data_IF_602370299923
#
_entry.id   IF_602370299923
#
_cell.length_a   1.000
_cell.length_b   1.000
_cell.length_c   1.000
_cell.angle_alpha   90.00
_cell.angle_beta   90.00
_cell.angle_gamma   90.00
#
_symmetry.space_group_name_H-M   'P 1'
#
loop_
_entity.id
_entity.type
_entity.pdbx_description
1 polymer ?
#
# COMPACT_ATOMS: atom_id res chain seq x y z
N UNK A 1 6.95 -0.22 1.66
CA UNK A 1 5.91 0.29 2.34
C UNK A 1 5.67 1.71 2.96
N UNK A 2 7.08 1.95 3.95
CA UNK A 2 7.11 3.05 5.02
C UNK A 2 6.55 4.43 3.71
N UNK A 3 7.27 4.41 2.73
CA UNK A 3 7.93 5.57 1.92
C UNK A 3 6.26 5.51 0.83
N UNK A 4 5.18 4.50 1.16
CA UNK A 4 4.15 4.71 0.37
C UNK A 4 3.48 5.51 1.48
N UNK A 5 3.46 5.49 2.66
CA UNK A 5 2.63 5.53 3.90
C UNK A 5 2.70 7.28 3.70
N UNK A 6 3.80 7.70 3.90
CA UNK A 6 4.43 9.16 4.03
C UNK A 6 3.77 9.84 2.92
N UNK A 7 4.11 9.80 1.65
CA UNK A 7 3.26 10.35 0.61
C UNK A 7 1.68 10.25 0.68
N UNK A 8 1.35 9.47 1.19
CA UNK A 8 -0.32 8.96 1.18
C UNK A 8 -0.96 10.06 2.75
N UNK A 9 -0.08 9.94 3.51
CA UNK A 9 -0.28 10.78 4.44
C UNK A 9 0.27 12.37 4.51
N UNK A 10 0.63 12.73 3.73
CA UNK A 10 1.67 14.04 3.44
C UNK A 10 2.80 14.53 4.52
N UNK A 11 3.05 13.37 5.07
CA UNK A 11 4.21 13.26 5.33
C UNK A 11 5.80 13.95 4.77
N UNK A 12 5.52 13.27 3.82
CA UNK A 12 7.03 13.77 2.86
C UNK A 12 5.81 15.14 1.37
N UNK A 13 6.99 15.97 1.87
CA UNK A 13 6.38 17.35 0.56
C UNK A 13 6.18 16.80 -0.71
N UNK A 14 5.65 15.68 -1.31
CA UNK A 14 5.81 14.87 -2.48
C UNK A 14 3.70 14.57 -2.78
N UNK A 15 2.99 15.54 -3.69
CA UNK A 15 1.69 14.88 -4.16
C UNK A 15 1.42 13.87 -4.24
N UNK A 16 0.65 12.71 -3.52
CA UNK A 16 0.61 11.31 -3.77
C UNK A 16 0.10 11.38 -5.04
N UNK A 17 -0.96 11.86 -6.05
CA UNK A 17 -1.84 12.18 -6.87
C UNK A 17 -0.77 12.01 -7.56
N UNK A 18 0.77 12.62 -8.06
CA UNK A 18 1.60 12.59 -9.24
C UNK A 18 1.95 11.00 -9.22
N UNK A 19 1.78 10.26 -7.78
CA UNK A 19 2.93 8.85 -7.73
C UNK A 19 1.28 8.57 -8.41
N UNK A 20 0.24 7.86 -7.67
CA UNK A 20 -0.71 7.20 -7.54
C UNK A 20 -1.93 7.36 -7.93
N UNK A 21 -2.68 6.63 -8.46
CA UNK A 21 -4.23 7.07 -8.50
C UNK A 21 -4.93 6.37 -7.80
N UNK A 22 -5.40 7.32 -6.89
CA UNK A 22 -6.34 6.39 -5.88
C UNK A 22 -8.19 6.30 -6.03
N UNK A 23 -8.11 5.35 -5.57
CA UNK A 23 -9.79 4.90 -5.73
C UNK A 23 -10.71 6.17 -5.09
N UNK A 24 -11.32 6.80 -6.12
CA UNK A 24 -12.71 7.79 -5.59
C UNK A 24 -13.43 6.97 -5.41
N UNK A 25 -13.61 5.94 -5.79
CA UNK A 25 -15.58 4.88 -5.28
C UNK A 25 -14.77 4.44 -3.68
N UNK A 26 -15.66 4.63 -3.26
CA UNK A 26 -15.68 4.32 -1.89
C UNK A 26 -16.45 3.49 -1.54
N UNK A 27 -17.58 2.83 -2.47
CA UNK A 27 -18.55 1.48 -3.11
C UNK A 27 -18.28 0.59 -3.22
N UNK A 28 -16.55 -0.26 -3.58
CA UNK A 28 -16.08 -1.07 -3.63
C UNK A 28 -15.63 -1.93 -2.63
N UNK A 29 -15.70 -3.42 -2.50
CA UNK A 29 -15.12 -3.64 -1.39
C UNK A 29 -13.52 -3.56 -1.07
N UNK A 30 -13.42 -3.35 0.37
CA UNK A 30 -12.02 -3.19 0.62
C UNK A 30 -12.00 -2.30 2.03
N UNK A 31 -10.84 -1.33 2.14
CA UNK A 31 -9.75 -0.45 2.50
C UNK A 31 -10.22 1.03 2.10
N UNK A 32 -10.89 2.22 2.19
CA UNK A 32 -10.86 3.74 1.78
C UNK A 32 -9.52 4.18 1.07
N UNK A 33 -8.25 3.29 1.76
CA UNK A 33 -6.96 3.61 0.88
C UNK A 33 -6.35 2.88 -0.21
N UNK A 34 -7.31 2.40 -0.70
CA UNK A 34 -6.99 1.68 -1.87
C UNK A 34 -6.55 2.65 -3.42
N UNK A 35 -5.42 2.14 -4.05
CA UNK A 35 -4.75 2.42 -5.44
C UNK A 35 -5.35 1.85 -6.57
N UNK A 36 -5.27 2.27 -7.36
CA UNK A 36 -5.16 1.82 -8.88
C UNK A 36 -4.36 1.57 -9.43
N UNK A 37 -4.10 0.19 -9.84
CA UNK A 37 -2.66 -0.23 -10.40
C UNK A 37 -2.72 0.04 -12.18
N UNK A 38 -1.95 0.84 -12.43
CA UNK A 38 -2.16 1.25 -13.48
C UNK A 38 -1.74 -0.29 -14.79
N UNK A 39 -2.06 -0.16 -15.84
CA UNK A 39 -1.80 -2.05 -16.37
C UNK A 39 -0.46 -1.33 -17.24
N UNK A 40 0.50 -2.47 -17.09
CA UNK A 40 2.34 -2.01 -17.66
C UNK A 40 2.38 -3.17 -18.48
N UNK A 41 2.63 -2.76 -19.86
CA UNK A 41 2.51 -3.81 -20.86
C UNK A 41 4.21 -4.32 -20.74
N UNK A 42 4.99 -3.47 -20.51
CA UNK A 42 6.69 -3.87 -20.69
C UNK A 42 7.16 -4.17 -19.52
N UNK A 43 8.04 -5.06 -19.12
CA UNK A 43 8.44 -5.20 -17.60
C UNK A 43 9.53 -4.18 -16.83
N UNK A 44 9.87 -3.24 -17.61
CA UNK A 44 10.49 -1.63 -16.89
C UNK A 44 9.38 -0.52 -16.28
N UNK A 45 8.11 -1.03 -17.36
CA UNK A 45 7.14 0.07 -16.47
C UNK A 45 6.26 -0.70 -14.75
N UNK A 46 6.06 -1.96 -15.42
CA UNK A 46 5.73 -2.63 -14.09
C UNK A 46 6.26 -2.96 -13.19
N UNK A 47 8.22 -2.41 -13.37
CA UNK A 47 9.18 -2.73 -12.49
C UNK A 47 9.48 -0.79 -11.70
N UNK A 48 8.31 0.04 -11.79
CA UNK A 48 8.37 1.24 -11.68
C UNK A 48 7.99 1.08 -10.07
N UNK A 49 8.68 2.24 -9.14
CA UNK A 49 8.20 1.96 -7.67
C UNK A 49 6.82 2.14 -7.16
N UNK A 50 5.95 3.50 -7.88
CA UNK A 50 4.73 3.90 -8.53
C UNK A 50 3.64 2.51 -8.60
N UNK A 51 3.89 1.16 -9.52
CA UNK A 51 3.80 0.06 -9.83
C UNK A 51 3.33 -0.85 -9.38
N UNK A 52 4.69 -1.32 -8.80
CA UNK A 52 5.27 -2.33 -8.14
C UNK A 52 4.47 -1.75 -6.73
N UNK A 53 4.50 -1.00 -6.05
CA UNK A 53 4.19 -0.61 -4.74
C UNK A 53 2.60 -0.68 -4.59
N UNK A 54 1.87 -0.54 -5.44
CA UNK A 54 0.29 -0.39 -5.60
C UNK A 54 -0.03 -1.49 -4.92
N UNK A 55 0.70 -3.46 -5.49
CA UNK A 55 0.10 -4.60 -5.22
C UNK A 55 -0.05 -4.72 -3.60
N UNK A 56 1.01 -4.00 -3.08
CA UNK A 56 1.85 -4.85 -1.77
C UNK A 56 1.20 -3.28 -0.90
N UNK A 57 0.80 -2.32 -1.39
CA UNK A 57 0.01 -1.56 -0.66
C UNK A 57 -1.87 -1.80 -0.02
N UNK A 58 -2.81 -2.70 -1.59
CA UNK A 58 -3.79 -3.00 -1.15
C UNK A 58 -3.88 -4.42 -0.41
N UNK A 59 -2.81 -5.14 -0.35
CA UNK A 59 -2.71 -6.18 0.22
C UNK A 59 -2.67 -5.76 2.03
N UNK A 60 -2.49 -4.57 2.00
CA UNK A 60 -2.12 -4.29 3.80
C UNK A 60 -3.73 -4.13 4.48
N UNK A 61 -4.37 -5.05 5.55
CA UNK A 61 -5.01 -4.37 6.05
C UNK A 61 -5.46 -3.26 6.34
N UNK A 62 -6.91 -2.83 6.52
CA UNK A 62 -7.42 -1.54 6.75
C UNK A 62 -6.81 -0.49 7.85
N UNK A 63 -6.83 -1.78 9.02
CA UNK A 63 -6.14 -1.15 10.46
C UNK A 63 -4.89 -0.54 9.90
N UNK A 64 -3.76 -1.77 9.71
CA UNK A 64 -2.17 -1.13 9.09
C UNK A 64 -2.32 0.44 8.45
N UNK A 65 -3.04 0.33 7.21
CA UNK A 65 -2.93 1.76 6.12
C UNK A 65 -3.90 2.93 6.98
N UNK A 66 -4.65 2.80 7.65
CA UNK A 66 -5.61 4.03 8.56
C UNK A 66 -4.59 4.54 9.72
N UNK A 67 -3.65 3.97 9.97
CA UNK A 67 -2.40 4.50 11.11
C UNK A 67 -2.14 5.76 11.19
N UNK A 68 -2.58 6.58 12.00
CA UNK A 68 -2.13 8.39 11.94
C UNK A 68 -0.47 8.28 12.02
N UNK A 69 0.24 7.92 12.48
CA UNK A 69 1.79 8.27 12.49
C UNK A 69 2.71 7.16 11.86
N UNK A 70 3.69 7.85 11.38
CA UNK A 70 5.28 6.13 10.82
C UNK A 70 5.11 5.29 11.88
N UNK A 71 5.20 5.76 12.63
CA UNK A 71 5.66 4.61 13.82
C UNK A 71 4.84 3.77 14.17
N UNK A 72 3.35 3.99 14.51
CA UNK A 72 1.94 3.13 14.48
C UNK A 72 2.37 2.27 13.07
N UNK A 73 2.59 2.69 11.97
CA UNK A 73 2.34 2.53 10.89
C UNK A 73 3.67 0.94 10.76
N UNK A 74 4.58 1.35 11.05
CA UNK A 74 5.97 0.05 10.78
C UNK A 74 5.48 -0.98 12.27
N UNK A 75 5.03 -0.46 13.13
CA UNK A 75 4.62 -1.77 14.38
C UNK A 75 3.79 -2.37 14.02
N UNK A 76 2.19 -1.91 13.07
CA UNK A 76 1.47 -2.49 12.73
C UNK A 76 1.35 -3.37 10.99
N UNK A 77 3.03 -3.02 10.61
CA UNK A 77 3.06 -3.54 9.40
C UNK A 77 3.75 -4.74 9.78
N UNK A 78 4.65 -4.67 10.36
CA UNK A 78 5.67 -5.43 10.91
C UNK A 78 5.14 -6.69 11.55
N UNK A 79 3.86 -6.27 12.44
CA UNK A 79 3.22 -7.81 13.08
C UNK A 79 2.46 -8.39 12.03
N UNK A 80 1.27 -7.16 11.17
CA UNK A 80 1.26 -8.12 9.85
C UNK A 80 1.95 -9.52 9.24
N UNK A 81 3.27 -8.44 8.54
CA UNK A 81 4.50 -9.33 7.93
C UNK A 81 4.82 -10.93 8.82
N UNK A 82 4.76 -10.57 9.51
CA UNK A 82 5.18 -11.88 10.68
C UNK A 82 4.23 -12.86 10.62
N UNK A 83 3.30 -11.87 11.03
CA UNK A 83 1.71 -13.32 11.00
C UNK A 83 2.03 -14.15 9.58
N UNK A 84 1.97 -13.07 8.44
CA UNK A 84 2.59 -13.52 7.02
C UNK A 84 2.96 -14.45 6.66
N UNK A 85 4.91 -15.07 7.44
CA UNK A 85 5.73 -15.39 7.39
C UNK A 85 5.81 -16.68 8.23
N UNK A 86 4.25 -16.70 9.22
CA UNK A 86 4.07 -18.29 10.16
C UNK A 86 3.07 -18.62 9.68
N UNK A 87 2.09 -18.39 8.00
CA UNK A 87 1.43 -19.06 7.30
C UNK A 87 1.73 -20.64 7.38
N UNK A 88 1.62 -21.35 7.90
CA UNK A 88 2.18 -23.14 7.81
C UNK A 88 1.98 -23.46 6.39
N UNK A 89 2.52 -24.26 5.73
CA UNK A 89 2.24 -24.57 4.31
C UNK A 89 1.35 -25.48 4.77
N UNK A 90 0.85 -25.53 3.28
CA UNK A 90 -0.82 -26.25 3.14
C UNK A 90 0.08 -27.73 2.39
N UNK A 91 0.25 -28.68 3.28
CA UNK A 91 0.63 -29.73 3.08
C UNK A 91 -0.26 -30.53 2.31
#
# INVERSE_FOLDING_TARGET
>A
MIQVFKFVKGVDRVNPSRLFNFNVDRRTRGHPYKMVKPQAKKPARSNCFSVRSVNSWNSLPADVVAAETVNTFKSKLDNHWRALEYSPSPT
#
